data_IF_248534439240
#
_entry.id   IF_248534439240
#
_cell.length_a   1.000
_cell.length_b   1.000
_cell.length_c   1.000
_cell.angle_alpha   90.00
_cell.angle_beta   90.00
_cell.angle_gamma   90.00
#
_symmetry.space_group_name_H-M   'P 1'
#
loop_
_entity.id
_entity.type
_entity.pdbx_description
1 polymer ?
#
# COMPACT_ATOMS: atom_id res chain seq x y z
N UNK A 1 6.14 -35.87 -4.29
CA UNK A 1 6.88 -35.24 -3.59
C UNK A 1 5.75 -35.60 -2.25
N UNK A 2 6.40 -35.89 -0.66
CA UNK A 2 5.32 -36.21 0.29
C UNK A 2 4.81 -34.64 0.68
N UNK A 3 3.19 -34.64 0.71
CA UNK A 3 2.98 -33.38 0.91
C UNK A 3 3.11 -32.06 2.03
N UNK A 4 3.32 -32.94 2.95
CA UNK A 4 4.09 -32.58 4.39
C UNK A 4 5.25 -31.82 4.51
N UNK A 5 6.02 -32.74 3.57
CA UNK A 5 7.49 -32.12 3.44
C UNK A 5 7.53 -31.52 2.46
N UNK A 6 6.58 -31.11 1.40
CA UNK A 6 6.62 -29.43 0.23
C UNK A 6 5.86 -28.38 1.31
N UNK A 7 4.60 -29.07 2.02
CA UNK A 7 4.32 -27.26 3.03
C UNK A 7 5.12 -27.27 4.21
N UNK A 8 6.63 -27.67 4.52
CA UNK A 8 7.16 -27.27 5.50
C UNK A 8 8.36 -26.86 4.70
N UNK A 9 8.64 -26.97 3.36
CA UNK A 9 9.40 -25.88 2.57
C UNK A 9 8.98 -24.95 2.16
N UNK A 10 7.60 -24.50 1.99
CA UNK A 10 7.25 -23.45 1.55
C UNK A 10 6.87 -22.79 2.75
N UNK A 11 6.66 -23.49 3.99
CA UNK A 11 6.56 -22.74 5.40
C UNK A 11 7.85 -22.28 5.76
N UNK A 12 8.91 -22.85 5.90
CA UNK A 12 10.38 -21.98 6.26
C UNK A 12 11.30 -21.42 5.33
N UNK A 13 10.42 -20.93 3.72
CA UNK A 13 11.12 -20.17 2.69
C UNK A 13 10.47 -18.68 2.89
N UNK A 14 8.82 -18.79 3.08
CA UNK A 14 8.74 -17.70 3.63
C UNK A 14 8.45 -17.15 5.07
N UNK A 15 9.19 -17.94 6.20
CA UNK A 15 9.32 -17.67 7.01
C UNK A 15 11.09 -16.77 7.11
N UNK A 16 11.43 -16.89 6.16
CA UNK A 16 12.77 -16.60 6.22
C UNK A 16 13.09 -15.63 5.12
N UNK A 17 11.40 -15.23 4.45
CA UNK A 17 11.91 -14.09 3.50
C UNK A 17 11.21 -13.29 3.84
N UNK A 18 12.03 -11.37 3.64
CA UNK A 18 12.03 -10.61 4.41
C UNK A 18 10.73 -9.54 3.08
N UNK A 19 10.92 -10.14 1.92
CA UNK A 19 9.80 -9.80 0.81
C UNK A 19 8.73 -10.99 0.51
N UNK A 20 7.44 -10.66 -0.26
CA UNK A 20 6.50 -11.57 -0.38
C UNK A 20 7.00 -12.30 -2.16
N UNK A 21 7.20 -13.58 -2.17
CA UNK A 21 7.44 -14.42 -2.89
C UNK A 21 6.23 -15.22 -3.61
N UNK A 22 6.98 -14.64 -5.07
CA UNK A 22 5.83 -14.85 -6.39
C UNK A 22 5.48 -16.72 -6.37
N UNK A 23 4.22 -17.18 -6.83
CA UNK A 23 3.85 -18.35 -6.78
C UNK A 23 4.80 -19.30 -7.92
N UNK A 24 5.39 -18.57 -8.66
CA UNK A 24 6.49 -18.93 -9.62
C UNK A 24 7.64 -19.12 -8.86
N UNK A 25 8.22 -18.72 -8.19
CA UNK A 25 9.26 -18.24 -7.64
C UNK A 25 9.45 -19.91 -5.97
N UNK A 26 8.32 -19.95 -5.56
CA UNK A 26 8.17 -20.82 -4.69
C UNK A 26 7.85 -22.25 -5.72
N UNK A 27 7.66 -22.74 -6.81
CA UNK A 27 7.82 -23.53 -7.59
C UNK A 27 9.17 -23.81 -7.72
N UNK A 28 9.96 -22.96 -8.42
CA UNK A 28 11.37 -22.85 -8.53
C UNK A 28 12.60 -23.79 -7.11
N UNK A 29 11.48 -23.96 -6.06
CA UNK A 29 12.21 -24.58 -4.84
C UNK A 29 12.26 -26.45 -5.04
N UNK A 30 11.30 -26.33 -5.87
CA UNK A 30 10.86 -28.09 -6.29
C UNK A 30 11.21 -28.39 -7.63
N UNK A 31 12.23 -27.82 -8.46
CA UNK A 31 13.07 -28.10 -9.43
C UNK A 31 11.73 -27.32 -10.49
N UNK A 32 10.51 -26.98 -10.44
CA UNK A 32 9.48 -27.20 -11.29
C UNK A 32 8.52 -28.27 -11.29
N UNK A 33 8.99 -29.29 -10.22
CA UNK A 33 8.21 -30.14 -10.48
C UNK A 33 6.83 -30.78 -9.66
N UNK A 34 5.84 -29.23 -9.75
CA UNK A 34 4.67 -29.27 -9.02
C UNK A 34 4.27 -28.00 -9.96
N UNK A 35 3.09 -28.11 -9.94
CA UNK A 35 2.06 -27.15 -10.40
C UNK A 35 1.93 -25.57 -10.23
N UNK A 36 1.37 -24.49 -10.18
CA UNK A 36 0.93 -23.46 -9.79
C UNK A 36 -0.22 -23.33 -9.21
N UNK A 37 -0.95 -24.72 -9.13
CA UNK A 37 -2.50 -25.37 -8.37
C UNK A 37 -2.27 -26.03 -7.49
N UNK A 38 -0.54 -26.73 -7.49
CA UNK A 38 -0.74 -27.07 -6.28
C UNK A 38 0.05 -26.34 -5.10
N UNK A 39 0.92 -25.56 -5.63
CA UNK A 39 1.64 -24.58 -4.81
C UNK A 39 0.41 -23.54 -4.24
N UNK A 40 -0.55 -23.45 -4.40
CA UNK A 40 -1.63 -22.44 -4.07
C UNK A 40 -2.37 -22.98 -3.16
N UNK A 41 -2.51 -24.32 -3.12
CA UNK A 41 -3.27 -25.24 -2.69
C UNK A 41 -2.65 -25.48 -0.70
N UNK A 42 -1.63 -25.80 -1.16
CA UNK A 42 -0.74 -26.16 -0.05
C UNK A 42 -0.53 -24.68 0.65
N UNK A 43 -0.21 -23.70 0.14
CA UNK A 43 -0.35 -22.33 1.00
C UNK A 43 -1.62 -21.97 1.21
N UNK A 44 -2.43 -22.42 0.83
CA UNK A 44 -4.05 -22.49 1.11
C UNK A 44 -4.01 -23.20 2.58
N UNK A 45 -3.44 -24.52 2.26
CA UNK A 45 -3.66 -24.88 3.42
C UNK A 45 -2.92 -24.73 4.63
N UNK A 46 -1.79 -24.13 4.67
CA UNK A 46 -0.45 -23.62 5.35
C UNK A 46 -1.38 -22.08 5.89
N UNK A 47 -2.10 -21.13 5.28
CA UNK A 47 -2.99 -20.21 5.57
C UNK A 47 -3.29 -20.47 6.67
N UNK A 48 -4.56 -21.89 6.49
CA UNK A 48 -5.29 -22.60 7.36
C UNK A 48 -4.65 -23.44 8.68
N UNK A 49 -3.65 -23.47 8.92
CA UNK A 49 -2.66 -24.00 9.77
C UNK A 49 -2.40 -22.87 10.78
N UNK A 50 -1.87 -21.70 10.26
CA UNK A 50 -1.71 -20.60 11.27
C UNK A 50 -2.86 -19.81 11.62
N UNK A 51 -3.91 -20.00 11.32
CA UNK A 51 -5.39 -19.32 11.44
C UNK A 51 -5.08 -18.95 13.55
N UNK A 52 -4.22 -19.71 14.07
CA UNK A 52 -4.36 -19.07 15.92
C UNK A 52 -3.72 -19.02 16.34
N UNK A 53 -2.18 -18.71 15.32
CA UNK A 53 -0.63 -18.44 15.84
C UNK A 53 -0.60 -16.67 15.62
N UNK A 54 0.44 -16.24 16.07
CA UNK A 54 0.62 -14.90 16.33
C UNK A 54 0.96 -14.10 14.74
N UNK A 55 1.65 -14.83 13.68
CA UNK A 55 1.76 -14.38 12.33
C UNK A 55 0.75 -14.90 11.97
N UNK A 56 0.29 -15.08 10.64
CA UNK A 56 -0.71 -15.20 9.55
C UNK A 56 -0.49 -14.95 8.32
N UNK A 57 -0.40 -15.97 7.08
CA UNK A 57 0.26 -16.11 5.99
C UNK A 57 -0.87 -15.71 4.93
N UNK A 58 -0.49 -14.36 4.00
CA UNK A 58 -1.20 -13.55 3.27
C UNK A 58 -0.72 -13.84 1.73
N UNK A 59 -1.66 -13.33 0.91
CA UNK A 59 -1.51 -13.86 -0.76
C UNK A 59 -1.64 -11.87 -0.70
N UNK A 60 -0.52 -11.23 -1.59
CA UNK A 60 -0.28 -9.58 -1.60
C UNK A 60 -0.48 -9.57 -3.55
N UNK A 61 -0.23 -8.45 -4.07
CA UNK A 61 -0.48 -8.57 -5.45
C UNK A 61 0.91 -8.96 -5.93
N UNK A 62 1.68 -8.83 -5.29
CA UNK A 62 3.73 -9.38 -5.17
C UNK A 62 3.47 -10.83 -4.93
N UNK A 63 3.28 -11.56 -4.41
CA UNK A 63 3.18 -12.74 -4.15
C UNK A 63 2.45 -13.23 -2.83
N UNK A 64 2.89 -14.35 -1.44
CA UNK A 64 2.60 -14.65 -0.43
C UNK A 64 4.05 -14.49 0.58
N UNK A 65 3.50 -14.09 1.88
CA UNK A 65 4.32 -13.72 2.99
C UNK A 65 3.45 -13.90 4.16
N UNK A 66 4.45 -13.84 5.25
CA UNK A 66 4.17 -14.01 6.66
C UNK A 66 4.45 -12.70 7.03
N UNK A 67 3.13 -12.28 7.78
CA UNK A 67 2.81 -10.84 8.37
C UNK A 67 2.75 -11.18 10.12
N UNK A 68 2.99 -10.19 10.79
CA UNK A 68 2.14 -10.20 12.38
C UNK A 68 0.92 -9.98 12.34
N UNK A 69 -0.07 -11.13 13.09
CA UNK A 69 -1.33 -10.89 13.24
C UNK A 69 -1.45 -8.98 13.64
N UNK A 70 -2.56 -8.22 13.53
CA UNK A 70 -3.38 -7.10 13.82
C UNK A 70 -2.97 -7.19 15.57
N UNK A 71 -3.86 -7.99 16.36
CA UNK A 71 -3.53 -8.22 17.48
C UNK A 71 -2.52 -8.56 18.19
N UNK A 72 -1.86 -9.22 17.45
CA UNK A 72 -0.20 -9.16 18.36
C UNK A 72 0.54 -7.86 18.00
N UNK A 73 0.45 -7.33 16.88
CA UNK A 73 1.10 -6.04 16.34
C UNK A 73 1.23 -4.74 17.37
N UNK A 74 0.21 -4.18 17.91
CA UNK A 74 0.16 -3.73 19.08
C UNK A 74 1.10 -3.69 20.12
N UNK A 75 1.46 -5.02 20.46
CA UNK A 75 2.38 -5.52 21.61
C UNK A 75 3.93 -5.29 20.90
N UNK A 76 3.89 -5.74 19.71
CA UNK A 76 5.38 -5.39 19.07
C UNK A 76 5.86 -3.80 18.55
N UNK A 77 4.77 -3.59 18.56
CA UNK A 77 5.34 -1.75 18.39
C UNK A 77 6.01 -0.78 19.86
N UNK A 78 5.83 -1.91 20.70
CA UNK A 78 6.74 -1.07 22.10
C UNK A 78 8.06 -1.89 21.79
N UNK A 79 8.56 -2.80 21.21
CA UNK A 79 9.65 -3.12 21.21
C UNK A 79 10.69 -2.34 19.92
N UNK A 80 9.66 -1.44 18.67
CA UNK A 80 10.63 -0.89 17.82
C UNK A 80 9.87 0.44 17.57
N UNK A 81 10.63 1.28 18.70
CA UNK A 81 9.58 2.50 18.96
C UNK A 81 10.12 3.74 17.78
N UNK A 82 11.19 3.25 16.67
CA UNK A 82 10.83 3.69 15.27
C UNK A 82 9.35 3.97 14.52
N UNK A 83 8.79 4.63 14.97
CA UNK A 83 7.49 4.82 13.99
C UNK A 83 7.77 5.00 12.67
N UNK A 84 7.29 4.36 11.84
CA UNK A 84 7.44 4.53 10.16
C UNK A 84 7.10 6.03 9.88
N UNK A 85 7.67 6.45 8.88
CA UNK A 85 7.87 8.03 8.27
C UNK A 85 6.13 8.14 8.29
N UNK A 86 5.54 9.51 8.31
CA UNK A 86 4.00 10.08 8.60
C UNK A 86 3.80 10.36 7.15
N UNK A 87 2.43 10.57 6.38
CA UNK A 87 2.45 10.75 5.59
C UNK A 87 1.37 11.47 5.83
N UNK A 88 0.96 13.33 4.86
CA UNK A 88 0.01 13.63 5.16
C UNK A 88 -1.17 13.40 4.83
N UNK A 89 -2.42 14.11 5.69
CA UNK A 89 -3.78 13.46 5.15
C UNK A 89 -3.73 14.39 3.57
N UNK A 90 -3.30 15.19 2.81
CA UNK A 90 -3.29 15.63 2.04
C UNK A 90 -2.80 14.93 0.89
N UNK A 91 -1.51 14.26 1.28
CA UNK A 91 -0.69 12.67 0.71
C UNK A 91 -1.91 11.95 0.02
N UNK A 92 -2.55 10.95 1.29
CA UNK A 92 -3.28 10.22 1.34
C UNK A 92 -4.88 10.31 0.50
N UNK A 93 -5.35 11.87 0.67
CA UNK A 93 -6.51 12.14 -0.10
C UNK A 93 -5.78 12.03 -1.66
N UNK A 94 -4.80 12.24 -1.98
CA UNK A 94 -4.34 12.68 -3.58
C UNK A 94 -4.21 11.15 -3.64
N UNK A 95 -3.69 10.12 -2.64
CA UNK A 95 -3.30 8.87 -3.42
C UNK A 95 -4.65 8.42 -3.10
N UNK A 96 -5.69 8.06 -2.36
CA UNK A 96 -7.23 7.71 -2.72
C UNK A 96 -7.81 7.77 -4.09
N UNK A 97 -7.52 9.53 -4.55
CA UNK A 97 -8.04 10.06 -5.60
C UNK A 97 -7.49 9.20 -6.71
N UNK A 98 -6.79 9.25 -7.38
CA UNK A 98 -5.94 8.15 -7.69
C UNK A 98 -5.88 6.78 -7.70
N UNK A 99 -6.37 6.04 -6.69
CA UNK A 99 -6.24 4.43 -6.51
C UNK A 99 -7.91 4.48 -7.07
N UNK A 100 -8.92 5.03 -7.04
CA UNK A 100 -10.11 5.11 -7.51
C UNK A 100 -10.84 5.59 -8.87
N UNK A 101 -9.99 6.47 -9.32
CA UNK A 101 -10.56 7.42 -10.46
C UNK A 101 -9.17 7.14 -11.49
N UNK A 102 -8.45 6.33 -10.97
CA UNK A 102 -7.37 6.27 -12.33
C UNK A 102 -7.74 5.74 -13.69
N UNK A 103 -7.45 5.89 -14.78
CA UNK A 103 -6.31 7.02 -15.17
C UNK A 103 -6.62 8.36 -14.55
N UNK A 104 -5.73 9.03 -13.93
CA UNK A 104 -6.51 10.81 -13.50
C UNK A 104 -5.36 11.79 -14.12
N UNK A 105 -5.02 12.73 -14.10
CA UNK A 105 -4.25 13.99 -14.16
C UNK A 105 -4.21 14.32 -13.15
N UNK A 106 -3.10 15.84 -13.16
CA UNK A 106 -3.16 16.07 -11.69
C UNK A 106 -4.31 17.54 -11.52
N UNK A 107 -4.83 17.92 -12.81
CA UNK A 107 -5.69 19.01 -13.30
C UNK A 107 -7.10 17.85 -12.54
N UNK A 108 -7.48 17.15 -13.12
CA UNK A 108 -8.45 15.67 -12.42
C UNK A 108 -8.52 16.06 -10.92
N UNK A 109 -7.44 15.50 -10.37
CA UNK A 109 -7.12 15.47 -8.85
C UNK A 109 -7.38 16.80 -8.17
N UNK A 110 -7.16 17.72 -8.85
CA UNK A 110 -7.11 19.22 -7.91
C UNK A 110 -8.91 20.07 -8.61
N UNK A 111 -9.52 19.51 -9.39
CA UNK A 111 -10.59 19.22 -9.76
C UNK A 111 -11.64 18.65 -8.79
N UNK A 112 -11.36 17.64 -8.30
CA UNK A 112 -11.88 16.79 -7.15
C UNK A 112 -11.20 17.73 -6.01
N UNK A 113 -10.69 17.86 -5.20
CA UNK A 113 -9.84 18.16 -4.07
C UNK A 113 -10.40 19.54 -3.58
N UNK A 114 -11.14 20.33 -4.74
CA UNK A 114 -10.85 21.59 -4.67
C UNK A 114 -9.61 22.61 -4.46
N UNK A 115 -8.57 21.87 -4.25
CA UNK A 115 -7.20 22.74 -4.04
C UNK A 115 -6.17 22.46 -4.92
N UNK A 116 -5.20 23.06 -5.46
CA UNK A 116 -3.95 22.32 -6.04
C UNK A 116 -3.32 21.70 -4.96
N UNK A 117 -2.33 20.40 -5.85
CA UNK A 117 -1.55 19.35 -5.09
C UNK A 117 -0.62 20.03 -5.36
N UNK A 118 0.09 19.79 -4.30
CA UNK A 118 1.62 19.91 -4.46
C UNK A 118 2.85 19.34 -5.17
N UNK A 119 3.49 19.87 -6.07
CA UNK A 119 4.39 18.97 -6.61
C UNK A 119 5.29 17.80 -6.00
N UNK A 120 5.62 18.02 -4.69
CA UNK A 120 6.07 17.24 -3.78
C UNK A 120 5.16 16.05 -3.31
N UNK A 121 4.14 16.57 -2.78
CA UNK A 121 2.87 14.69 -2.80
C UNK A 121 3.12 13.95 -3.89
N UNK A 122 3.07 14.54 -5.05
CA UNK A 122 2.98 13.80 -6.05
C UNK A 122 4.49 12.82 -6.25
N UNK A 123 5.59 13.84 -6.37
CA UNK A 123 6.71 13.16 -5.78
C UNK A 123 6.96 11.99 -4.96
N UNK A 124 6.43 12.57 -3.79
CA UNK A 124 6.20 11.68 -2.80
C UNK A 124 5.99 9.98 -3.07
N UNK A 125 4.58 10.36 -3.41
CA UNK A 125 4.10 9.21 -4.16
C UNK A 125 4.50 8.04 -5.46
N UNK A 126 5.05 8.81 -5.88
CA UNK A 126 6.12 7.84 -7.44
C UNK A 126 7.44 7.37 -6.39
N UNK A 127 8.44 8.62 -5.62
CA UNK A 127 9.40 7.84 -4.91
C UNK A 127 9.19 6.73 -4.21
N UNK A 128 8.05 6.83 -3.08
CA UNK A 128 7.68 5.44 -2.80
C UNK A 128 6.85 4.06 -3.67
N UNK A 129 6.84 4.58 -5.02
CA UNK A 129 6.62 3.56 -6.25
C UNK A 129 4.98 3.41 -5.60
N UNK A 130 4.15 4.04 -5.39
CA UNK A 130 2.62 3.95 -5.25
C UNK A 130 2.01 4.25 -6.41
N UNK A 131 2.37 5.17 -7.19
CA UNK A 131 2.05 5.65 -8.64
C UNK A 131 2.92 5.64 -9.26
N UNK A 132 2.31 5.74 -10.59
CA UNK A 132 3.82 6.10 -12.19
C UNK A 132 2.83 6.44 -12.59
N UNK A 133 3.30 7.19 -13.82
CA UNK A 133 3.05 8.01 -15.36
C UNK A 133 2.95 6.74 -16.03
N UNK A 134 1.69 6.76 -16.73
CA UNK A 134 1.29 5.61 -17.69
C UNK A 134 0.93 6.34 -19.24
N UNK A 135 1.01 7.46 -19.04
CA UNK A 135 1.41 8.42 -20.65
C UNK A 135 0.75 9.48 -20.15
N UNK A 136 -0.41 10.02 -21.35
CA UNK A 136 -0.63 11.59 -21.29
C UNK A 136 -1.58 11.37 -22.13
N UNK A 137 -2.49 12.18 -21.79
CA UNK A 137 -3.99 12.38 -22.24
C UNK A 137 -3.60 13.74 -23.01
N UNK A 138 -4.53 13.32 -24.17
CA UNK A 138 -4.52 13.99 -25.85
C UNK A 138 -5.44 14.85 -25.53
N UNK A 139 -4.96 16.23 -24.53
CA UNK A 139 -5.69 17.75 -24.37
C UNK A 139 -4.79 18.50 -24.41
N UNK A 140 -4.85 19.55 -24.38
CA UNK A 140 -3.95 21.26 -24.49
C UNK A 140 -3.36 20.77 -23.41
N UNK A 141 -1.65 20.89 -23.76
CA UNK A 141 -1.16 20.88 -22.46
C UNK A 141 -0.27 19.64 -21.98
N UNK A 142 -1.12 18.22 -22.86
CA UNK A 142 -0.58 16.49 -23.22
C UNK A 142 -0.32 16.13 -21.44
N UNK A 143 -1.46 16.49 -20.76
CA UNK A 143 -0.78 16.31 -18.89
C UNK A 143 -0.77 15.18 -19.02
N UNK A 144 0.07 14.61 -17.69
CA UNK A 144 0.57 12.94 -17.51
C UNK A 144 -0.89 12.80 -17.06
N UNK A 145 -0.88 11.34 -17.10
CA UNK A 145 -2.10 10.28 -16.68
C UNK A 145 -1.16 9.30 -15.61
N UNK A 146 -1.83 9.82 -14.76
CA UNK A 146 -1.09 8.63 -12.99
C UNK A 146 -2.23 7.60 -13.12
N UNK A 147 -1.80 6.50 -12.07
CA UNK A 147 -1.94 4.89 -11.76
C UNK A 147 -1.37 4.43 -10.81
N UNK A 148 -2.44 3.61 -9.81
CA UNK A 148 -1.38 3.23 -8.91
C UNK A 148 -0.51 1.72 -9.24
N UNK A 149 0.20 1.78 -9.04
CA UNK A 149 1.38 0.57 -9.39
C UNK A 149 1.25 -0.88 -8.48
N UNK A 150 1.58 -1.85 -8.90
CA UNK A 150 1.73 -3.33 -8.26
C UNK A 150 2.38 -2.85 -6.37
N UNK A 151 3.28 -2.72 -6.32
CA UNK A 151 3.88 -1.98 -4.73
C UNK A 151 2.79 -1.68 -4.23
N UNK A 152 2.19 -0.41 -4.67
CA UNK A 152 0.87 0.23 -3.70
C UNK A 152 0.07 -1.15 -3.74
N UNK A 153 -0.31 -2.12 -4.08
CA UNK A 153 -1.20 -2.95 -3.91
C UNK A 153 -0.52 -4.11 -2.41
N UNK A 154 0.79 -4.19 -2.96
CA UNK A 154 1.52 -5.16 -1.78
C UNK A 154 1.76 -4.31 -0.33
N UNK A 155 1.73 -2.78 -0.53
CA UNK A 155 2.32 -2.20 0.78
C UNK A 155 0.52 -2.23 1.29
N UNK A 156 -0.57 -1.98 0.38
CA UNK A 156 -1.62 -1.95 1.12
C UNK A 156 -2.48 -3.64 1.26
N UNK A 157 -1.69 -4.69 1.47
CA UNK A 157 -2.24 -6.24 1.67
C UNK A 157 -3.51 -6.59 0.48
N UNK A 158 -3.41 -6.04 -0.68
CA UNK A 158 -4.64 -5.79 -1.59
C UNK A 158 -3.71 -7.01 -2.76
N UNK A 159 -5.05 -7.52 -3.21
CA UNK A 159 -4.61 -8.90 -4.50
C UNK A 159 -5.12 -7.77 -5.31
N UNK A 160 -5.39 -7.00 -5.67
CA UNK A 160 -6.39 -6.36 -6.76
C UNK A 160 -6.75 -5.12 -6.34
N UNK A 161 -7.03 -4.24 -7.28
CA UNK A 161 -7.74 -2.74 -7.29
C UNK A 161 -9.00 -2.90 -6.58
N UNK A 162 -10.15 -4.15 -6.87
CA UNK A 162 -11.09 -4.44 -7.04
C UNK A 162 -11.54 -4.95 -4.91
N UNK A 163 -10.40 -5.20 -4.79
CA UNK A 163 -10.02 -5.52 -2.69
C UNK A 163 -10.12 -3.63 -2.48
N UNK A 164 -10.66 -2.91 -2.77
CA UNK A 164 -10.21 -1.48 -2.32
C UNK A 164 -11.82 -1.51 -1.91
N UNK A 165 -11.91 -1.01 -0.57
CA UNK A 165 -13.66 -0.61 -0.14
C UNK A 165 -14.19 0.70 -0.73
N UNK A 166 -15.48 0.16 -1.46
CA UNK A 166 -16.56 0.95 -1.49
C UNK A 166 -16.41 2.19 -0.93
N UNK A 167 -16.12 3.25 -2.03
CA UNK A 167 -17.01 4.93 -1.93
C UNK A 167 -18.19 5.01 -1.46
N UNK A 168 -18.38 5.05 -0.11
CA UNK A 168 -20.10 5.40 0.32
C UNK A 168 -19.44 6.88 0.96
N UNK A 169 -20.10 8.11 0.28
CA UNK A 169 -19.83 8.95 1.31
C UNK A 169 -19.75 9.04 2.88
N UNK A 170 -20.92 8.35 3.33
CA UNK A 170 -20.70 7.85 4.62
C UNK A 170 -19.61 7.48 5.57
N UNK A 171 -18.76 6.14 5.20
CA UNK A 171 -17.68 5.99 5.24
C UNK A 171 -16.54 6.43 4.84
N UNK A 172 -16.37 7.75 4.36
CA UNK A 172 -15.16 8.16 3.94
C UNK A 172 -14.36 8.20 4.88
N UNK A 173 -15.19 9.59 6.55
CA UNK A 173 -14.82 8.82 7.54
C UNK A 173 -14.17 8.48 8.51
N UNK A 174 -15.19 6.96 8.33
CA UNK A 174 -14.79 5.84 9.51
C UNK A 174 -13.52 4.93 8.85
N UNK A 175 -13.48 5.43 7.27
CA UNK A 175 -11.84 4.48 6.57
C UNK A 175 -10.85 5.64 6.63
N UNK A 176 -11.13 6.98 6.44
CA UNK A 176 -10.02 7.59 7.61
C UNK A 176 -9.55 7.60 8.79
N UNK A 177 -10.75 7.31 9.87
CA UNK A 177 -10.60 6.44 10.72
C UNK A 177 -9.68 5.41 10.86
N UNK A 178 -10.40 4.66 10.37
CA UNK A 178 -9.67 3.04 10.12
C UNK A 178 -8.16 3.10 9.40
N UNK A 179 -7.74 3.37 8.51
CA UNK A 179 -6.83 3.72 7.93
C UNK A 179 -5.66 4.77 8.65
N UNK A 180 -6.34 5.60 10.05
CA UNK A 180 -5.53 6.22 10.89
C UNK A 180 -5.69 5.35 12.06
N UNK A 181 -5.84 4.26 12.34
CA UNK A 181 -5.83 2.90 12.82
C UNK A 181 -4.32 1.99 12.67
N UNK A 182 -4.44 2.14 11.12
CA UNK A 182 -3.65 0.93 10.65
C UNK A 182 -2.46 1.75 10.33
N UNK A 183 -2.03 2.86 10.02
CA UNK A 183 -1.04 4.05 10.09
C UNK A 183 -0.72 4.73 10.72
N UNK A 184 0.33 4.60 11.67
CA UNK A 184 0.92 6.00 12.86
C UNK A 184 1.00 7.56 11.37
N UNK A 185 -0.56 8.50 12.46
CA UNK A 185 0.15 9.42 11.64
C UNK A 185 0.31 10.29 12.87
N UNK A 186 0.89 11.44 12.56
CA UNK A 186 1.61 12.74 12.91
C UNK A 186 2.09 13.23 12.35
N UNK A 187 2.22 14.20 11.52
CA UNK A 187 2.69 15.59 11.39
C UNK A 187 1.44 16.49 11.34
N UNK A 188 2.11 17.94 12.00
CA UNK A 188 1.26 18.49 12.23
C UNK A 188 1.44 19.70 10.73
N UNK A 189 0.16 19.53 10.38
CA UNK A 189 0.19 20.71 9.04
C UNK A 189 -0.40 22.08 9.83
N UNK A 190 0.07 22.75 10.48
CA UNK A 190 -0.09 23.90 10.94
C UNK A 190 1.29 24.56 11.42
N UNK A 191 2.33 24.81 10.19
CA UNK A 191 3.16 25.51 10.22
C UNK A 191 3.45 25.58 8.44
N UNK A 192 2.49 25.93 7.55
CA UNK A 192 3.33 26.78 6.45
C UNK A 192 2.53 27.91 5.22
N UNK A 193 1.20 28.19 6.24
CA UNK A 193 0.32 29.14 5.70
C UNK A 193 0.31 30.60 6.53
N UNK A 194 1.02 31.03 7.20
CA UNK A 194 1.43 32.25 7.47
C UNK A 194 2.72 32.94 7.38
N UNK A 195 3.87 32.27 6.65
CA UNK A 195 4.70 33.46 6.94
C UNK A 195 5.10 34.00 5.07
N UNK A 196 3.76 34.16 4.35
CA UNK A 196 4.09 35.21 3.32
C UNK A 196 3.19 36.37 2.99
N UNK A 197 2.56 36.87 4.61
CA UNK A 197 1.99 38.09 4.55
C UNK A 197 2.37 39.06 5.52
N UNK A 198 3.54 38.70 5.90
CA UNK A 198 4.52 39.30 7.05
C UNK A 198 5.35 40.10 6.76
N UNK A 199 6.21 39.81 5.52
CA UNK A 199 7.23 40.29 4.81
C UNK A 199 6.73 41.48 4.50
N UNK A 200 6.07 41.36 3.65
CA UNK A 200 5.08 42.78 2.92
C UNK A 200 5.12 44.18 3.31
N UNK A 201 4.82 44.26 5.19
CA UNK A 201 4.43 44.87 6.10
C UNK A 201 5.80 45.70 7.21
N UNK A 202 7.23 45.49 6.37
CA UNK A 202 8.11 45.85 7.23
C UNK A 202 9.36 46.50 6.72
N UNK A 203 8.74 47.02 5.17
CA UNK A 203 9.74 47.77 4.16
C UNK A 203 9.16 49.18 3.59
N UNK A 204 8.63 49.90 4.93
CA UNK A 204 7.94 50.86 4.88
C UNK A 204 8.81 51.95 5.38
#
# INVERSE_FOLDING_TARGET
MDPQRAKNILEAALLCSVEPIAVKELMRLFDDAIDASVVTTLLEDLRRDWTHKGLELVQVKTGWRFQTREDVKRYLEQMNPEKPPKYSRATMETLAIIAYKQPVTRGDIESIRGVTVSTQVMKALEDRGWIESIGHRDAPGRPALWATTPQFLADLNLASLSDLPALDDEKDQQLADELQKVIPFDLDDSETAENDENQQAQSN
#
